data_IF_852394237005
#
_entry.id   IF_852394237005
#
_cell.length_a   1.000
_cell.length_b   1.000
_cell.length_c   1.000
_cell.angle_alpha   90.00
_cell.angle_beta   90.00
_cell.angle_gamma   90.00
#
_symmetry.space_group_name_H-M   'P 1'
#
loop_
_entity.id
_entity.type
_entity.pdbx_description
1 polymer ?
#
# COMPACT_ATOMS: atom_id res chain seq x y z
N UNK A 1 -60.29 -56.24 25.44
CA UNK A 1 -60.25 -55.42 24.73
C UNK A 1 -58.69 -54.60 24.74
N UNK A 2 -57.94 -55.29 23.62
CA UNK A 2 -56.78 -54.71 23.60
C UNK A 2 -56.33 -54.21 22.20
N UNK A 3 -55.95 -52.69 22.07
CA UNK A 3 -55.54 -52.17 21.09
C UNK A 3 -53.75 -52.28 21.09
N UNK A 4 -53.36 -52.94 20.23
CA UNK A 4 -52.01 -53.05 19.69
C UNK A 4 -51.56 -51.84 19.24
N UNK A 5 -50.86 -50.63 19.60
CA UNK A 5 -50.14 -49.80 18.83
C UNK A 5 -49.03 -50.67 18.07
N UNK A 6 -49.58 -50.02 16.36
CA UNK A 6 -48.18 -50.67 15.36
C UNK A 6 -47.10 -49.26 15.57
N UNK A 7 -46.38 -49.49 16.24
CA UNK A 7 -45.04 -48.54 15.93
C UNK A 7 -44.41 -48.68 14.34
N UNK A 8 -44.77 -47.63 13.74
CA UNK A 8 -44.24 -47.60 12.14
C UNK A 8 -42.74 -47.14 12.72
N UNK A 9 -41.73 -47.68 12.30
CA UNK A 9 -40.39 -47.14 12.23
C UNK A 9 -40.38 -46.28 10.71
N UNK A 10 -40.72 -45.15 11.16
CA UNK A 10 -40.70 -43.86 9.69
C UNK A 10 -38.88 -43.53 9.46
N UNK A 11 -38.09 -44.69 9.17
CA UNK A 11 -36.54 -44.66 9.02
C UNK A 11 -36.33 -43.53 7.71
N UNK A 12 -37.69 -43.35 6.63
CA UNK A 12 -37.21 -42.63 5.51
C UNK A 12 -37.35 -41.19 6.00
N UNK A 13 -38.59 -40.96 6.45
CA UNK A 13 -38.54 -39.45 6.79
C UNK A 13 -37.15 -38.70 7.45
N UNK A 14 -36.80 -39.79 8.87
CA UNK A 14 -35.84 -39.49 9.41
C UNK A 14 -34.39 -39.10 8.59
N UNK A 15 -33.77 -40.04 7.60
CA UNK A 15 -32.89 -39.96 7.08
C UNK A 15 -32.90 -39.05 6.06
N UNK A 16 -34.05 -37.77 5.13
CA UNK A 16 -34.27 -37.15 4.31
C UNK A 16 -34.05 -35.92 5.53
N UNK A 17 -34.37 -35.64 6.39
CA UNK A 17 -33.83 -34.75 7.57
C UNK A 17 -32.65 -34.44 8.07
N UNK A 18 -31.98 -36.07 8.23
CA UNK A 18 -30.56 -35.55 8.53
C UNK A 18 -29.62 -35.26 7.34
N UNK A 19 -30.55 -35.81 5.97
CA UNK A 19 -30.00 -35.29 4.66
C UNK A 19 -29.82 -33.38 4.09
N UNK A 20 -30.52 -33.03 4.94
CA UNK A 20 -30.71 -31.75 4.90
C UNK A 20 -30.16 -31.36 5.96
N UNK A 21 -29.82 -31.33 7.14
CA UNK A 21 -28.72 -30.47 8.34
C UNK A 21 -27.38 -31.28 7.63
N UNK A 22 -27.31 -32.35 7.05
CA UNK A 22 -25.95 -32.52 6.58
C UNK A 22 -25.25 -31.33 5.71
N UNK A 23 -26.12 -31.36 4.50
CA UNK A 23 -26.14 -30.59 3.28
C UNK A 23 -25.98 -29.07 3.90
N UNK A 24 -26.42 -29.04 4.84
CA UNK A 24 -27.12 -27.33 5.36
C UNK A 24 -25.54 -26.91 6.03
N UNK A 25 -25.09 -27.94 7.23
CA UNK A 25 -23.72 -28.36 7.94
C UNK A 25 -22.50 -28.01 6.79
N UNK A 26 -22.64 -28.52 5.83
CA UNK A 26 -22.05 -28.76 4.76
C UNK A 26 -21.93 -27.41 4.09
N UNK A 27 -22.91 -26.85 3.42
CA UNK A 27 -22.44 -25.88 3.33
C UNK A 27 -22.26 -24.16 3.83
N UNK A 28 -22.56 -24.61 5.31
CA UNK A 28 -22.12 -23.63 6.20
C UNK A 28 -20.48 -23.71 6.50
N UNK A 29 -19.78 -25.14 6.15
CA UNK A 29 -18.44 -25.46 6.59
C UNK A 29 -18.05 -24.65 4.87
N UNK A 30 -18.49 -25.16 4.14
CA UNK A 30 -17.90 -24.23 2.75
C UNK A 30 -17.76 -22.81 2.99
N UNK A 31 -18.70 -22.44 3.14
CA UNK A 31 -18.67 -20.53 3.03
C UNK A 31 -17.34 -20.54 4.06
N UNK A 32 -17.50 -21.19 5.39
CA UNK A 32 -16.55 -20.53 6.00
C UNK A 32 -15.26 -20.56 5.67
N UNK A 33 -14.77 -21.42 4.89
CA UNK A 33 -13.68 -21.99 4.38
C UNK A 33 -13.41 -20.90 2.99
N UNK A 34 -14.54 -20.55 2.57
CA UNK A 34 -14.30 -19.66 1.53
C UNK A 34 -14.58 -18.23 1.87
N UNK A 35 -14.69 -18.35 2.72
CA UNK A 35 -14.72 -16.61 3.64
C UNK A 35 -12.94 -15.88 3.94
N UNK A 36 -12.70 -17.19 4.66
CA UNK A 36 -11.35 -17.18 5.26
C UNK A 36 -10.38 -16.71 3.83
N UNK A 37 -10.86 -17.66 2.93
CA UNK A 37 -9.33 -17.76 1.94
C UNK A 37 -9.67 -16.43 0.85
N UNK A 38 -10.75 -15.85 0.98
CA UNK A 38 -11.23 -14.68 -0.14
C UNK A 38 -10.79 -13.48 0.91
N UNK A 39 -10.75 -13.42 2.28
CA UNK A 39 -10.26 -12.49 3.05
C UNK A 39 -8.86 -12.65 2.89
N UNK A 40 -7.72 -14.08 2.75
CA UNK A 40 -6.81 -13.83 2.70
C UNK A 40 -5.98 -13.34 1.22
N UNK A 41 -6.82 -13.38 0.40
CA UNK A 41 -6.43 -12.45 -1.37
C UNK A 41 -6.77 -11.04 -0.88
N UNK A 42 -7.69 -11.13 -0.30
CA UNK A 42 -8.20 -9.48 -0.27
C UNK A 42 -7.21 -8.82 0.06
N UNK A 43 -6.25 -9.09 1.25
CA UNK A 43 -5.42 -8.68 2.37
C UNK A 43 -3.94 -8.83 1.63
N UNK A 44 -3.55 -9.82 0.81
CA UNK A 44 -2.29 -10.41 0.31
C UNK A 44 -2.22 -9.19 -1.13
N UNK A 45 -3.56 -9.00 -1.77
CA UNK A 45 -3.70 -8.16 -3.07
C UNK A 45 -2.99 -6.62 -2.49
N UNK A 46 -4.30 -6.17 -1.15
CA UNK A 46 -3.63 -5.11 -0.72
C UNK A 46 -2.18 -4.50 -0.32
N UNK A 47 -2.17 -5.72 0.22
CA UNK A 47 -0.40 -5.56 0.63
C UNK A 47 0.76 -4.95 -0.68
N UNK A 48 0.34 -6.26 -1.21
CA UNK A 48 1.24 -5.61 -2.83
C UNK A 48 0.88 -4.57 -3.64
N UNK A 49 -0.21 -4.31 -3.28
CA UNK A 49 -0.52 -2.79 -3.91
C UNK A 49 0.00 -1.91 -3.30
N UNK A 50 0.12 -1.70 -2.50
CA UNK A 50 0.45 -0.56 -0.96
C UNK A 50 2.17 -0.76 -1.33
N UNK A 51 2.96 -1.58 -1.97
CA UNK A 51 4.02 -1.99 -1.79
C UNK A 51 4.77 -1.18 -3.21
N UNK A 52 3.88 -1.98 -4.39
CA UNK A 52 4.11 -1.36 -5.47
C UNK A 52 3.55 0.44 -6.02
N UNK A 53 2.44 0.72 -5.00
CA UNK A 53 2.32 2.19 -4.87
C UNK A 53 3.72 3.22 -4.08
N UNK A 54 3.84 2.36 -2.91
CA UNK A 54 4.90 3.68 -2.79
C UNK A 54 6.45 3.37 -3.20
N UNK A 55 6.71 1.99 -4.39
CA UNK A 55 7.78 2.03 -5.30
C UNK A 55 7.36 2.66 -6.18
N UNK A 56 6.84 3.09 -6.84
CA UNK A 56 6.23 3.96 -8.05
C UNK A 56 6.48 5.21 -7.68
N UNK A 57 5.80 5.88 -6.59
CA UNK A 57 5.76 7.20 -5.73
C UNK A 57 7.31 7.87 -5.63
N UNK A 58 8.33 6.49 -4.85
CA UNK A 58 9.63 7.15 -4.69
C UNK A 58 10.08 7.13 -6.36
N UNK A 59 10.03 6.10 -6.81
CA UNK A 59 10.64 6.05 -8.51
C UNK A 59 10.22 7.67 -9.17
N UNK A 60 9.10 8.00 -8.92
CA UNK A 60 8.26 9.09 -9.83
C UNK A 60 9.58 10.66 -9.11
N UNK A 61 9.24 10.59 -7.59
CA UNK A 61 9.77 11.28 -6.97
C UNK A 61 11.77 11.61 -7.11
N UNK A 62 12.32 10.15 -7.71
CA UNK A 62 14.01 9.96 -7.62
C UNK A 62 13.84 10.90 -8.99
N UNK A 63 12.93 10.51 -9.83
CA UNK A 63 13.20 10.97 -11.42
C UNK A 63 12.59 12.24 -11.41
N UNK A 64 11.93 12.71 -10.77
CA UNK A 64 12.22 14.24 -10.55
C UNK A 64 13.55 14.94 -9.76
N UNK A 65 14.02 14.45 -9.08
CA UNK A 65 15.22 14.61 -8.02
C UNK A 65 16.79 14.75 -9.30
N UNK A 66 16.20 13.92 -10.00
CA UNK A 66 17.43 13.55 -11.47
C UNK A 66 16.71 14.61 -12.34
N UNK A 67 15.97 14.85 -12.66
CA UNK A 67 15.66 15.70 -13.66
C UNK A 67 16.52 17.61 -12.79
N UNK A 68 16.32 17.31 -11.97
CA UNK A 68 16.27 18.60 -10.85
C UNK A 68 17.81 18.55 -11.00
N UNK A 69 18.73 17.97 -10.89
CA UNK A 69 20.00 17.84 -11.13
C UNK A 69 20.78 17.79 -12.45
N UNK A 70 19.75 17.19 -13.02
CA UNK A 70 20.09 17.69 -14.91
C UNK A 70 20.12 19.26 -14.80
N UNK A 71 18.60 19.61 -14.57
CA UNK A 71 18.78 21.34 -14.67
C UNK A 71 19.91 22.16 -14.03
N UNK A 72 20.01 21.48 -12.94
CA UNK A 72 21.85 22.01 -12.26
C UNK A 72 22.91 22.57 -13.14
N UNK A 73 23.23 21.61 -14.35
CA UNK A 73 24.15 21.88 -15.20
C UNK A 73 24.15 22.40 -15.97
N UNK A 74 23.15 23.17 -16.27
CA UNK A 74 22.76 24.02 -17.31
C UNK A 74 23.03 25.64 -17.01
N UNK A 75 23.63 25.73 -15.54
CA UNK A 75 23.98 27.12 -15.15
C UNK A 75 23.34 27.18 -13.56
N UNK A 76 23.69 29.05 -13.43
CA UNK A 76 22.42 28.97 -12.11
C UNK A 76 21.32 29.18 -12.39
N UNK A 77 20.52 27.85 -12.71
CA UNK A 77 19.36 27.88 -12.44
C UNK A 77 18.15 27.34 -11.84
N UNK A 78 17.29 27.64 -11.01
CA UNK A 78 16.21 27.72 -10.45
C UNK A 78 14.92 26.41 -10.89
N UNK A 79 14.98 25.43 -10.22
CA UNK A 79 13.89 24.33 -11.09
C UNK A 79 13.04 23.92 -9.52
N UNK A 80 11.98 24.12 -10.30
CA UNK A 80 10.93 23.49 -9.06
C UNK A 80 10.06 22.30 -10.08
N UNK A 81 9.85 21.56 -9.41
CA UNK A 81 8.79 20.25 -9.98
C UNK A 81 7.37 19.92 -8.81
N UNK A 82 6.73 19.55 -9.28
CA UNK A 82 5.45 19.14 -8.24
C UNK A 82 5.48 17.36 -8.37
N UNK A 83 5.63 16.56 -7.61
CA UNK A 83 5.08 15.31 -7.88
C UNK A 83 3.81 15.09 -7.01
N UNK A 84 2.85 14.03 -7.94
CA UNK A 84 1.68 13.96 -7.14
C UNK A 84 1.96 12.41 -6.25
N UNK A 85 1.91 12.28 -5.23
CA UNK A 85 1.67 11.48 -4.29
C UNK A 85 0.82 9.96 -4.46
N UNK A 86 0.72 8.85 -4.90
CA UNK A 86 -0.58 8.09 -5.34
C UNK A 86 -0.91 7.56 -4.07
N UNK A 87 -2.39 7.69 -3.86
CA UNK A 87 -2.82 7.23 -2.49
C UNK A 87 -2.63 5.65 -2.63
N UNK A 88 -2.15 5.13 -0.89
CA UNK A 88 -1.91 4.26 -0.85
C UNK A 88 -3.61 3.44 0.43
N UNK A 89 -3.53 2.23 0.58
CA UNK A 89 -4.97 1.96 1.95
C UNK A 89 -3.92 1.40 3.36
N UNK A 90 -2.65 1.90 3.18
CA UNK A 90 -1.75 2.35 4.39
C UNK A 90 -1.91 3.56 4.92
N UNK A 91 -1.70 3.69 6.17
CA UNK A 91 -1.76 5.27 7.66
C UNK A 91 -0.61 6.16 6.91
N UNK A 92 -0.71 6.99 5.57
CA UNK A 92 0.50 7.79 5.38
C UNK A 92 1.14 9.17 6.29
N UNK A 93 -0.30 8.61 7.17
CA UNK A 93 0.82 9.91 8.62
C UNK A 93 1.60 9.36 9.25
N UNK A 94 1.78 7.83 8.93
CA UNK A 94 3.10 7.30 9.15
C UNK A 94 4.40 6.90 8.69
N UNK A 95 4.18 8.17 7.54
CA UNK A 95 5.25 7.76 6.17
C UNK A 95 6.17 9.18 6.71
N UNK A 96 7.88 9.07 6.89
CA UNK A 96 8.82 9.80 6.76
C UNK A 96 9.49 9.65 5.00
N UNK A 97 9.52 10.66 4.34
CA UNK A 97 10.18 10.68 3.44
C UNK A 97 11.87 11.52 3.16
N UNK A 98 12.98 10.82 3.72
CA UNK A 98 14.24 11.55 3.45
C UNK A 98 14.72 11.73 2.27
N UNK A 99 15.37 12.22 1.85
CA UNK A 99 16.20 12.45 0.99
C UNK A 99 17.87 12.73 1.36
N UNK A 100 18.54 11.68 0.93
CA UNK A 100 20.06 11.74 1.34
C UNK A 100 20.86 12.06 -0.62
N UNK A 101 22.13 12.74 -0.72
CA UNK A 101 22.89 12.61 -1.54
C UNK A 101 22.99 11.15 -2.97
N UNK A 102 22.43 10.17 -2.26
CA UNK A 102 22.51 8.60 -3.28
C UNK A 102 21.09 8.08 -3.25
N UNK A 103 20.25 8.36 -2.25
CA UNK A 103 18.89 7.74 -1.96
C UNK A 103 17.75 8.17 -1.77
N UNK A 104 16.92 8.47 -1.96
CA UNK A 104 15.21 8.71 -1.19
C UNK A 104 15.26 7.20 -0.36
N UNK A 105 14.63 7.51 0.82
CA UNK A 105 14.20 6.72 1.55
C UNK A 105 13.09 6.84 2.53
N UNK A 106 11.98 6.36 2.45
CA UNK A 106 10.91 5.89 3.10
C UNK A 106 10.75 4.79 4.51
N UNK A 107 10.34 5.79 5.21
CA UNK A 107 10.20 5.05 6.41
C UNK A 107 8.67 5.03 7.29
N UNK A 108 8.53 4.15 7.51
CA UNK A 108 7.02 3.70 7.46
C UNK A 108 6.74 3.52 9.16
N UNK A 109 6.67 3.97 10.16
CA UNK A 109 6.50 3.82 11.61
C UNK A 109 5.73 3.21 11.78
N UNK A 110 4.59 2.79 11.14
CA UNK A 110 3.28 1.82 11.48
C UNK A 110 3.50 0.90 10.92
N UNK A 111 4.71 0.33 10.44
CA UNK A 111 4.35 -1.33 9.58
C UNK A 111 6.09 -1.50 9.12
N UNK A 112 6.03 -2.19 8.13
CA UNK A 112 7.06 -2.97 7.14
C UNK A 112 7.21 -2.38 5.78
N UNK A 113 6.16 -1.12 5.43
CA UNK A 113 6.61 -0.73 4.12
C UNK A 113 7.88 0.19 3.83
N UNK A 114 8.89 0.28 4.34
CA UNK A 114 10.02 0.75 4.62
C UNK A 114 10.75 0.48 2.89
N UNK A 115 10.81 1.44 2.23
CA UNK A 115 11.41 1.51 0.91
C UNK A 115 12.26 2.58 0.93
N UNK A 116 13.55 1.80 -0.09
CA UNK A 116 14.35 2.60 -0.11
C UNK A 116 15.10 2.97 -2.06
N UNK A 117 14.86 4.20 -2.54
CA UNK A 117 15.07 4.17 -4.17
C UNK A 117 16.40 4.78 -4.13
N UNK A 118 17.74 4.36 -4.69
CA UNK A 118 18.65 4.88 -5.18
C UNK A 118 18.56 6.48 -6.17
N UNK A 119 19.23 7.11 -6.08
CA UNK A 119 19.29 8.28 -7.00
C UNK A 119 21.44 8.56 -7.48
N UNK A 120 21.41 8.94 -9.02
CA UNK A 120 22.87 8.51 -9.33
C UNK A 120 23.47 9.54 -8.89
N UNK A 121 22.93 10.88 -8.29
CA UNK A 121 24.00 11.77 -7.04
C UNK A 121 24.94 12.46 -8.46
N UNK A 122 24.39 12.32 -9.28
CA UNK A 122 25.47 12.99 -10.27
C UNK A 122 25.16 14.44 -10.69
N UNK A 123 24.33 15.32 -9.66
CA UNK A 123 24.21 16.51 -9.84
C UNK A 123 25.65 17.27 -9.38
N UNK A 124 25.80 18.78 -9.37
CA UNK A 124 26.52 19.59 -8.61
C UNK A 124 26.29 19.72 -7.37
N UNK A 125 25.38 19.32 -6.98
CA UNK A 125 24.29 20.14 -5.58
C UNK A 125 24.26 19.07 -4.63
N UNK A 126 24.28 19.14 -3.67
CA UNK A 126 23.73 18.29 -2.66
C UNK A 126 22.35 18.11 -2.56
N UNK A 127 22.00 17.27 -1.45
CA UNK A 127 20.60 16.78 -1.17
C UNK A 127 19.86 16.75 -0.24
N UNK A 128 19.18 17.44 0.16
CA UNK A 128 18.35 17.65 1.87
C UNK A 128 17.07 17.38 1.64
N UNK A 129 16.64 16.56 2.35
CA UNK A 129 15.08 17.01 2.89
C UNK A 129 14.49 15.99 3.68
N UNK A 130 13.43 15.79 5.07
CA UNK A 130 12.50 14.95 5.32
C UNK A 130 11.32 15.50 5.17
N UNK A 131 10.64 15.07 5.05
CA UNK A 131 9.42 15.65 4.78
C UNK A 131 8.13 14.25 5.48
N UNK A 132 7.49 14.98 6.30
CA UNK A 132 6.53 13.93 7.10
C UNK A 132 5.21 14.22 5.92
N UNK A 133 4.57 12.75 5.45
CA UNK A 133 3.98 12.75 4.55
C UNK A 133 1.90 13.50 5.16
N UNK A 134 1.69 12.81 6.29
CA UNK A 134 0.76 13.50 6.35
C UNK A 134 -0.66 13.63 5.87
N UNK A 135 -0.79 12.74 5.00
CA UNK A 135 -1.49 13.03 3.68
C UNK A 135 -1.71 14.21 2.76
N UNK A 136 -0.40 14.46 3.03
CA UNK A 136 -0.24 15.51 1.86
C UNK A 136 -0.15 14.57 0.52
N UNK A 137 -0.51 14.77 -0.47
CA UNK A 137 -0.77 14.73 -1.95
C UNK A 137 -0.14 14.96 -3.40
N UNK A 138 0.83 15.61 -2.25
CA UNK A 138 2.27 16.80 -3.35
C UNK A 138 3.21 16.88 -3.06
N UNK A 139 4.12 16.51 -3.11
CA UNK A 139 5.63 16.72 -2.91
C UNK A 139 6.50 17.49 -3.82
N UNK A 140 6.95 18.16 -3.34
CA UNK A 140 7.52 19.59 -4.73
C UNK A 140 9.07 19.65 -4.40
N UNK A 141 10.19 19.24 -5.42
CA UNK A 141 11.39 18.89 -6.00
C UNK A 141 11.64 20.09 -5.86
N UNK A 142 12.88 20.87 -5.26
CA UNK A 142 13.36 22.12 -5.76
C UNK A 142 14.81 22.24 -6.00
N UNK A 143 15.60 22.84 -6.86
CA UNK A 143 17.04 23.17 -6.95
C UNK A 143 16.58 24.64 -7.00
N UNK A 144 17.96 24.90 -5.87
CA UNK A 144 17.80 26.45 -5.80
C UNK A 144 19.60 26.32 -4.95
N UNK A 145 20.55 27.25 -5.78
CA UNK A 145 21.88 27.69 -4.88
C UNK A 145 22.72 26.33 -4.62
N UNK A 146 22.57 25.52 -5.59
CA UNK A 146 23.32 24.34 -5.72
C UNK A 146 22.78 23.40 -4.15
N UNK A 147 21.62 23.62 -3.83
CA UNK A 147 20.90 22.45 -3.18
C UNK A 147 19.81 21.82 -3.71
N UNK A 148 19.06 20.51 -3.70
CA UNK A 148 18.26 20.15 -4.10
C UNK A 148 17.25 19.80 -3.17
N UNK A 149 16.33 20.00 -2.80
CA UNK A 149 15.49 19.64 -1.53
C UNK A 149 14.10 19.28 -2.19
N UNK A 150 13.54 18.39 -1.26
CA UNK A 150 12.14 18.09 -0.91
C UNK A 150 11.24 18.67 0.09
N UNK A 151 9.73 19.12 -0.54
CA UNK A 151 8.80 19.66 0.59
C UNK A 151 7.39 19.32 0.31
N UNK A 152 6.63 19.15 1.15
CA UNK A 152 5.73 19.17 1.05
C UNK A 152 5.00 20.64 0.78
N UNK A 153 4.99 22.19 1.14
CA UNK A 153 5.11 23.50 1.54
C UNK A 153 5.27 23.98 -0.14
N UNK A 154 4.65 24.44 -1.06
CA UNK A 154 4.99 25.11 -2.30
C UNK A 154 5.93 25.72 -2.05
N UNK A 155 7.45 25.96 -2.75
CA UNK A 155 7.79 27.03 -2.70
C UNK A 155 7.89 28.59 -3.36
N UNK A 156 8.29 29.35 -2.13
CA UNK A 156 7.84 30.95 -2.46
C UNK A 156 9.01 31.66 -3.18
#
# INVERSE_FOLDING_TARGET
MNSRSNQVRDTSGAATELGYIFTFLLGVLLLSVFSIWTWDIETATRERWNEEAIQMNLDDLAAAVERADEASRLGNVEYTECVWWRATEADENLFTISLSDNSLLLVDEGGGLDTEVFISGAGLGNHTGSIELSGAQMIWVTHKDGLTSIDINRPQ
#
